data_IF_086679527048
#
_entry.id   IF_086679527048
#
_cell.length_a   1.000
_cell.length_b   1.000
_cell.length_c   1.000
_cell.angle_alpha   90.00
_cell.angle_beta   90.00
_cell.angle_gamma   90.00
#
_symmetry.space_group_name_H-M   'P 1'
#
loop_
_entity.id
_entity.type
_entity.pdbx_description
1 polymer ?
#
# COMPACT_ATOMS: atom_id res chain seq x y z
N UNK A 1 10.52 3.47 -26.44
CA UNK A 1 9.24 2.80 -25.86
C UNK A 1 9.36 2.92 -24.19
N UNK A 2 9.10 4.07 -23.93
CA UNK A 2 8.78 4.26 -22.56
C UNK A 2 7.55 3.28 -21.91
N UNK A 3 7.78 2.02 -21.08
CA UNK A 3 6.88 1.05 -20.71
C UNK A 3 7.03 1.70 -19.70
N UNK A 4 5.76 2.63 -18.68
CA UNK A 4 5.42 2.72 -17.70
C UNK A 4 5.95 1.07 -16.93
N UNK A 5 6.47 1.26 -16.02
CA UNK A 5 6.94 0.05 -14.58
C UNK A 5 5.45 -0.19 -13.82
N UNK A 6 4.55 -0.87 -14.77
CA UNK A 6 3.39 -1.10 -14.18
C UNK A 6 3.45 -2.84 -13.58
N UNK A 7 3.00 -2.31 -12.03
CA UNK A 7 3.42 -3.06 -11.21
C UNK A 7 1.46 -3.21 -10.81
N UNK A 8 1.58 -4.31 -10.79
CA UNK A 8 0.24 -5.68 -10.62
C UNK A 8 -0.07 -5.56 -9.30
N UNK A 9 -1.43 -5.50 -8.74
CA UNK A 9 -1.83 -5.57 -7.70
C UNK A 9 -1.41 -6.55 -6.73
N UNK A 10 -1.09 -7.79 -7.78
CA UNK A 10 -0.76 -9.14 -7.65
C UNK A 10 1.12 -9.49 -7.12
N UNK A 11 1.37 -8.31 -8.03
CA UNK A 11 3.47 -7.83 -7.62
C UNK A 11 3.11 -7.44 -6.51
N UNK A 12 2.50 -6.43 -6.13
CA UNK A 12 2.81 -5.26 -4.46
C UNK A 12 2.07 -6.34 -3.29
N UNK A 13 1.42 -7.47 -3.57
CA UNK A 13 0.70 -8.14 -3.13
C UNK A 13 1.96 -9.33 -2.11
N UNK A 14 2.83 -9.64 -3.45
CA UNK A 14 3.97 -10.57 -3.79
C UNK A 14 4.85 -10.02 -2.65
N UNK A 15 5.29 -8.58 -3.18
CA UNK A 15 6.58 -7.46 -2.45
C UNK A 15 5.99 -8.14 -1.05
N UNK A 16 4.50 -6.97 -0.54
CA UNK A 16 4.73 -6.74 0.59
C UNK A 16 4.42 -8.31 1.72
N UNK A 17 4.40 -9.26 1.05
CA UNK A 17 4.34 -10.36 1.58
C UNK A 17 5.67 -11.21 2.51
N UNK A 18 6.30 -10.35 1.09
CA UNK A 18 8.07 -11.08 0.71
C UNK A 18 8.63 -10.33 2.07
N UNK A 19 8.22 -8.95 2.27
CA UNK A 19 8.82 -7.96 2.95
C UNK A 19 8.22 -8.39 4.77
N UNK A 20 6.63 -9.01 4.76
CA UNK A 20 6.64 -9.27 6.01
C UNK A 20 7.48 -10.37 6.60
N UNK A 21 7.48 -11.76 5.52
CA UNK A 21 8.56 -12.27 5.58
C UNK A 21 9.87 -12.21 7.31
N UNK A 22 10.12 -11.02 6.21
CA UNK A 22 11.35 -10.78 6.74
C UNK A 22 11.39 -9.45 7.42
N UNK A 23 10.35 -9.36 8.28
CA UNK A 23 9.95 -7.59 8.76
C UNK A 23 11.23 -7.67 10.30
N UNK A 24 12.08 -8.26 11.00
CA UNK A 24 12.48 -8.53 11.53
C UNK A 24 13.94 -7.99 11.04
N UNK A 25 13.98 -7.45 9.55
CA UNK A 25 15.00 -6.80 8.94
C UNK A 25 14.92 -5.31 8.66
N UNK A 26 13.48 -5.15 9.01
CA UNK A 26 13.31 -3.58 9.02
C UNK A 26 14.44 -2.52 9.93
N UNK A 27 14.86 -1.93 9.03
CA UNK A 27 15.21 -0.75 9.62
C UNK A 27 14.91 0.60 10.86
N UNK A 28 15.75 1.16 10.73
CA UNK A 28 14.48 2.53 11.33
C UNK A 28 14.04 3.29 10.46
N UNK A 29 12.95 3.43 10.54
CA UNK A 29 12.31 4.74 9.25
C UNK A 29 11.22 3.60 8.63
N UNK A 30 11.01 2.43 8.68
CA UNK A 30 9.62 1.42 8.09
C UNK A 30 10.69 1.06 7.04
N UNK A 31 11.91 1.13 6.87
CA UNK A 31 12.94 0.63 5.63
C UNK A 31 13.72 -0.87 5.57
N UNK A 32 13.77 -1.19 4.53
CA UNK A 32 14.59 -2.89 4.32
C UNK A 32 16.31 -2.18 3.65
N UNK A 33 17.11 -3.33 4.06
CA UNK A 33 18.35 -3.50 3.64
C UNK A 33 18.15 -3.90 2.10
N UNK A 34 19.40 -3.11 1.24
CA UNK A 34 19.38 -3.84 -0.45
C UNK A 34 18.79 -5.59 -0.52
N UNK A 35 19.57 -6.48 0.50
CA UNK A 35 20.04 -7.77 0.88
C UNK A 35 18.37 -7.89 1.13
N UNK A 36 17.47 -7.85 1.60
CA UNK A 36 15.83 -8.00 2.17
C UNK A 36 15.63 -7.99 0.95
N UNK A 37 15.74 -6.67 -0.43
CA UNK A 37 14.77 -6.33 -1.28
C UNK A 37 15.22 -7.38 -2.25
N UNK A 38 16.50 -7.67 -2.42
CA UNK A 38 17.15 -8.96 -3.25
C UNK A 38 16.55 -10.02 -3.06
N UNK A 39 15.79 -10.21 -2.18
CA UNK A 39 15.36 -11.75 -1.56
C UNK A 39 13.78 -11.41 -2.25
N UNK A 40 13.12 -10.36 -1.94
CA UNK A 40 12.08 -10.12 -2.92
C UNK A 40 12.07 -9.93 -3.82
N UNK A 41 13.36 -9.55 -4.87
CA UNK A 41 13.14 -10.12 -6.05
C UNK A 41 12.77 -11.29 -6.67
N UNK A 42 14.04 -12.69 -5.80
CA UNK A 42 13.87 -13.64 -6.01
C UNK A 42 12.34 -14.66 -5.66
N UNK A 43 11.97 -13.85 -4.78
CA UNK A 43 10.53 -14.35 -4.00
C UNK A 43 9.08 -14.05 -5.00
N UNK A 44 9.16 -12.92 -5.99
CA UNK A 44 7.66 -12.37 -6.53
C UNK A 44 7.82 -13.12 -7.68
N UNK A 45 8.46 -13.26 -8.88
CA UNK A 45 8.41 -14.31 -9.71
C UNK A 45 7.61 -16.13 -9.00
N UNK A 46 7.88 -16.29 -7.64
CA UNK A 46 7.20 -17.54 -7.65
C UNK A 46 5.80 -17.36 -7.08
N UNK A 47 5.04 -16.28 -7.43
CA UNK A 47 4.02 -15.89 -7.19
C UNK A 47 2.90 -15.11 -8.05
N UNK A 48 4.55 -14.68 -8.97
CA UNK A 48 4.23 -13.72 -10.11
C UNK A 48 4.63 -14.33 -11.49
N UNK A 49 4.61 -15.30 -12.14
CA UNK A 49 5.54 -15.65 -13.23
C UNK A 49 5.41 -15.05 -14.14
N UNK A 50 6.65 -14.60 -14.28
CA UNK A 50 7.33 -13.41 -15.70
C UNK A 50 7.49 -12.01 -14.76
N UNK A 51 7.28 -11.59 -13.50
CA UNK A 51 7.61 -10.77 -13.33
C UNK A 51 9.03 -10.44 -13.27
N UNK A 52 9.41 -9.29 -13.77
CA UNK A 52 10.96 -8.84 -13.65
C UNK A 52 11.67 -7.60 -12.88
N UNK A 53 10.90 -7.23 -11.74
CA UNK A 53 11.23 -6.79 -10.69
C UNK A 53 12.61 -6.68 -10.31
N UNK A 54 13.07 -5.69 -10.33
CA UNK A 54 14.74 -5.55 -9.84
C UNK A 54 14.73 -4.62 -8.34
N UNK A 55 15.86 -4.56 -7.55
CA UNK A 55 16.11 -4.27 -6.22
C UNK A 55 15.26 -2.91 -6.12
N UNK A 56 16.37 -1.83 -6.83
CA UNK A 56 15.32 -0.72 -7.17
C UNK A 56 14.07 -0.28 -6.72
N UNK A 57 13.70 -0.94 -7.94
CA UNK A 57 11.91 -1.06 -8.66
C UNK A 57 11.20 -1.60 -7.23
N UNK A 58 11.42 -2.85 -6.68
CA UNK A 58 10.87 -2.70 -5.38
C UNK A 58 11.27 -1.98 -4.33
N UNK A 59 12.18 -1.48 -3.97
CA UNK A 59 12.49 -0.63 -2.98
C UNK A 59 11.37 1.14 -3.13
N UNK A 60 11.53 1.19 -4.66
CA UNK A 60 10.68 2.36 -4.90
C UNK A 60 8.94 2.26 -4.65
N UNK A 61 8.86 1.14 -4.86
CA UNK A 61 7.54 0.43 -5.00
C UNK A 61 7.43 0.53 -3.53
N UNK A 62 7.95 -0.14 -2.34
CA UNK A 62 7.65 0.25 -1.50
C UNK A 62 7.35 1.44 -0.14
N UNK A 63 8.46 2.04 -0.98
CA UNK A 63 8.34 3.64 -0.35
C UNK A 63 7.54 4.12 -0.82
N UNK A 64 6.70 4.28 -2.26
CA UNK A 64 5.43 4.48 -2.81
C UNK A 64 4.37 3.84 -2.07
N UNK A 65 4.00 2.98 -1.41
CA UNK A 65 3.06 1.53 -1.26
C UNK A 65 2.85 2.33 0.05
N UNK A 66 3.97 2.08 0.88
CA UNK A 66 4.15 2.56 2.62
C UNK A 66 3.48 3.77 2.38
N UNK A 67 3.80 4.96 2.26
CA UNK A 67 3.55 6.35 1.95
C UNK A 67 2.49 6.54 1.80
N UNK A 68 2.15 6.06 0.58
CA UNK A 68 0.29 5.76 -0.02
C UNK A 68 -0.75 5.46 0.67
N UNK A 69 -0.43 4.09 1.61
CA UNK A 69 -1.01 3.53 2.27
C UNK A 69 -1.28 4.26 4.10
N UNK A 70 -0.23 4.27 4.15
CA UNK A 70 -0.30 5.69 5.37
C UNK A 70 -1.37 6.64 5.52
N UNK A 71 -1.00 7.49 4.12
CA UNK A 71 -1.50 8.62 4.15
C UNK A 71 -2.90 8.68 3.91
N UNK A 72 -3.16 7.70 2.48
CA UNK A 72 -4.18 7.36 2.41
C UNK A 72 -5.42 7.12 2.91
N UNK A 73 -5.60 5.91 3.21
CA UNK A 73 -5.93 5.12 3.97
C UNK A 73 -6.72 5.54 5.42
N UNK A 74 -5.58 5.93 6.16
CA UNK A 74 -6.15 6.77 7.68
C UNK A 74 -6.50 7.96 6.96
N UNK A 75 -6.48 8.51 6.12
CA UNK A 75 -7.74 9.85 6.18
C UNK A 75 -9.07 9.16 5.67
N UNK A 76 -8.63 7.71 4.45
CA UNK A 76 -10.26 7.67 4.30
C UNK A 76 -10.59 6.68 5.47
N UNK A 77 -10.63 6.15 6.23
CA UNK A 77 -10.90 6.05 7.59
C UNK A 77 -11.62 6.88 8.33
N UNK A 78 -11.09 8.31 8.21
CA UNK A 78 -11.73 9.47 8.95
C UNK A 78 -12.76 9.92 8.61
N UNK A 79 -13.09 9.25 6.91
CA UNK A 79 -14.22 10.50 6.63
C UNK A 79 -15.28 9.70 7.21
N UNK A 80 -16.23 10.80 8.06
CA UNK A 80 -17.61 10.43 8.61
C UNK A 80 -18.73 9.94 7.31
N UNK A 81 -19.56 8.87 7.95
CA UNK A 81 -20.38 8.02 7.26
C UNK A 81 -19.85 7.09 6.28
N UNK A 82 -18.68 6.64 5.98
CA UNK A 82 -17.69 5.45 5.58
C UNK A 82 -17.26 4.30 6.52
N UNK A 83 -17.23 3.49 5.56
CA UNK A 83 -16.88 1.87 6.68
C UNK A 83 -15.56 1.90 5.76
N UNK A 84 -14.36 1.90 6.41
CA UNK A 84 -13.38 1.15 5.64
C UNK A 84 -13.25 -0.42 5.81
N UNK A 85 -12.85 -1.09 5.04
CA UNK A 85 -12.50 -2.70 5.34
C UNK A 85 -11.71 -3.22 4.21
N UNK A 86 -10.45 -3.98 4.79
CA UNK A 86 -9.22 -4.97 3.98
C UNK A 86 -9.24 -4.80 2.95
N UNK A 87 -10.88 -5.79 3.23
CA UNK A 87 -10.85 -6.32 1.64
C UNK A 87 -11.62 -5.96 0.59
N UNK A 88 -12.87 -4.59 1.09
CA UNK A 88 -13.68 -3.92 0.18
C UNK A 88 -13.71 -2.47 -0.03
N UNK A 89 -11.85 -2.25 0.98
CA UNK A 89 -12.10 -0.33 0.52
C UNK A 89 -12.94 0.30 1.62
N UNK A 90 -13.30 1.46 0.46
CA UNK A 90 -14.29 2.14 1.15
C UNK A 90 -16.23 1.60 1.16
N UNK A 91 -16.08 0.51 0.04
CA UNK A 91 -17.63 0.03 0.13
C UNK A 91 -18.72 1.01 -0.09
N UNK A 92 -18.23 1.71 -1.00
CA UNK A 92 -19.10 2.75 -1.94
C UNK A 92 -20.41 2.19 -2.47
N UNK A 93 -21.61 2.31 -1.80
CA UNK A 93 -22.77 2.33 -2.34
C UNK A 93 -23.41 3.39 -2.96
N UNK A 94 -24.51 3.52 -4.13
CA UNK A 94 -25.28 4.34 -4.67
C UNK A 94 -25.34 5.71 -3.59
N UNK A 95 -25.79 5.33 -2.67
CA UNK A 95 -26.13 6.14 -1.23
C UNK A 95 -25.58 7.34 -1.12
N UNK A 96 -23.75 6.66 -0.68
CA UNK A 96 -22.83 7.46 -0.89
C UNK A 96 -22.30 7.76 -2.03
N UNK A 97 -22.64 7.68 -3.37
CA UNK A 97 -21.38 7.74 -4.43
C UNK A 97 -21.13 9.37 -4.63
N UNK A 98 -21.93 10.38 -3.99
CA UNK A 98 -21.97 11.45 -4.36
C UNK A 98 -20.70 12.56 -3.53
N UNK A 99 -20.85 11.43 -2.05
CA UNK A 99 -19.80 12.15 -1.40
C UNK A 99 -18.68 11.72 -1.75
N UNK A 100 -18.26 10.52 -2.53
CA UNK A 100 -17.32 10.13 -3.13
C UNK A 100 -16.28 10.93 -4.10
N UNK A 101 -17.67 11.00 -5.19
CA UNK A 101 -16.95 12.01 -6.11
C UNK A 101 -16.53 13.20 -5.53
N UNK A 102 -17.21 13.89 -4.62
CA UNK A 102 -16.80 15.30 -3.88
C UNK A 102 -15.47 15.46 -3.59
N UNK A 103 -15.25 13.63 -3.04
CA UNK A 103 -13.72 13.56 -1.71
C UNK A 103 -12.77 13.80 -3.25
N UNK A 104 -13.48 12.69 -3.96
CA UNK A 104 -12.20 12.64 -5.62
C UNK A 104 -11.94 13.85 -5.55
N UNK A 105 -12.50 14.90 -6.05
CA UNK A 105 -12.44 16.18 -6.51
C UNK A 105 -11.96 17.08 -6.11
N UNK A 106 -11.91 17.05 -4.42
CA UNK A 106 -11.16 17.66 -3.51
C UNK A 106 -9.76 17.37 -3.25
N UNK A 107 -9.52 16.34 -3.18
CA UNK A 107 -8.15 15.33 -2.42
C UNK A 107 -7.59 14.92 -4.47
N UNK A 108 -7.63 15.62 -5.51
CA UNK A 108 -7.32 14.73 -6.71
C UNK A 108 -6.19 14.08 -6.93
N UNK A 109 -6.27 12.90 -6.66
CA UNK A 109 -5.88 11.66 -6.88
C UNK A 109 -6.08 10.50 -7.51
N UNK A 110 -5.54 10.29 -8.71
CA UNK A 110 -5.61 8.98 -9.60
C UNK A 110 -5.37 7.67 -8.51
N UNK A 111 -4.80 8.11 -7.23
CA UNK A 111 -4.43 6.93 -6.47
C UNK A 111 -5.60 6.24 -5.64
N UNK A 112 -6.27 7.12 -4.63
CA UNK A 112 -7.37 7.80 -4.56
C UNK A 112 -8.57 6.75 -4.77
N UNK A 113 -8.77 7.21 -6.09
CA UNK A 113 -9.66 5.67 -6.23
C UNK A 113 -9.74 4.70 -6.71
N UNK A 114 -8.85 4.46 -6.35
CA UNK A 114 -8.32 2.17 -6.33
C UNK A 114 -8.77 2.08 -4.86
N UNK A 115 -9.22 2.77 -4.19
CA UNK A 115 -9.86 2.62 -2.48
C UNK A 115 -11.31 2.41 -2.36
N UNK A 116 -12.23 2.87 -3.46
CA UNK A 116 -13.55 3.44 -4.03
C UNK A 116 -14.45 1.84 -3.23
N UNK A 117 -13.99 0.84 -3.95
CA UNK A 117 -14.64 -0.46 -3.67
C UNK A 117 -13.21 -1.85 -3.67
N UNK A 118 -12.45 -1.54 -3.58
CA UNK A 118 -11.31 -2.28 -3.54
C UNK A 118 -10.17 -2.17 -2.09
N UNK A 119 -10.34 -3.02 -1.05
CA UNK A 119 -9.28 -3.40 -0.24
C UNK A 119 -7.58 -3.05 -0.92
N UNK A 120 -7.30 -3.38 0.41
CA UNK A 120 -5.65 -3.11 0.56
C UNK A 120 -5.47 -3.89 1.54
N UNK A 121 -5.35 -5.52 1.01
CA UNK A 121 -5.21 -6.64 1.78
C UNK A 121 -3.88 -6.49 2.43
N UNK A 122 -3.15 -6.00 2.16
CA UNK A 122 -1.32 -6.11 2.24
C UNK A 122 -1.28 -4.92 3.68
N UNK A 123 -2.49 -4.30 4.08
CA UNK A 123 -2.37 -3.10 5.12
C UNK A 123 -2.02 -4.15 6.33
N UNK A 124 -2.49 -4.49 6.66
CA UNK A 124 -2.21 -5.16 8.35
C UNK A 124 -0.62 -5.62 8.58
N UNK A 125 -0.27 -6.23 7.26
CA UNK A 125 1.10 -6.21 7.59
C UNK A 125 1.96 -5.48 7.17
N UNK A 126 1.71 -4.33 6.58
CA UNK A 126 2.38 -2.98 6.10
C UNK A 126 2.30 -2.30 7.75
N UNK A 127 1.29 -2.61 8.65
CA UNK A 127 1.14 -1.58 10.28
C UNK A 127 1.81 -2.51 10.74
N UNK A 128 2.14 -3.48 10.97
CA UNK A 128 2.93 -4.40 11.32
C UNK A 128 4.50 -3.85 11.46
N UNK A 129 4.98 -3.72 9.82
CA UNK A 129 6.16 -3.32 9.57
C UNK A 129 6.13 -1.73 9.61
N UNK A 130 5.72 -0.97 10.07
CA UNK A 130 6.33 0.44 10.10
C UNK A 130 5.74 0.62 11.63
N UNK A 131 6.74 1.47 11.97
CA UNK A 131 6.89 1.98 13.19
C UNK A 131 5.68 2.95 13.68
N UNK A 132 4.69 2.39 14.34
CA UNK A 132 3.28 2.92 14.89
C UNK A 132 3.96 4.85 14.63
N UNK A 133 3.54 5.51 13.67
CA UNK A 133 3.76 6.84 13.33
C UNK A 133 3.12 6.95 14.86
N UNK A 134 4.07 7.75 15.80
CA UNK A 134 3.88 8.14 17.04
C UNK A 134 2.90 9.44 16.95
N UNK A 135 1.44 9.48 17.35
CA UNK A 135 0.96 10.21 17.80
C UNK A 135 1.50 10.37 18.73
N UNK A 136 2.71 11.59 18.65
CA UNK A 136 2.78 12.14 19.72
C UNK A 136 1.94 12.57 20.72
N UNK A 137 2.11 11.47 22.14
CA UNK A 137 1.23 12.21 22.81
C UNK A 137 1.92 13.78 24.02
N UNK A 138 1.27 14.06 23.39
CA UNK A 138 2.01 15.63 24.59
C UNK A 138 1.20 15.38 25.52
N UNK A 139 1.54 14.65 26.43
CA UNK A 139 1.06 14.57 27.71
C UNK A 139 1.49 16.18 28.64
#
# INVERSE_FOLDING_TARGET
MAGGNHWSDAEIEALVHCLYINRSEVSNGANFKTKTYQKCVDYIPTKVPNARQDVKSCRNKWTDVSFLNAKTVDKLMNVSGWVWTDEHGCGITDENNSSWEEYVKRHKGPSITRFRNKGFLPRVRMSEMMPSIGTGQNV
#
